data_IF_847771347695
#
_entry.id   IF_847771347695
#
_cell.length_a   1.000
_cell.length_b   1.000
_cell.length_c   1.000
_cell.angle_alpha   90.00
_cell.angle_beta   90.00
_cell.angle_gamma   90.00
#
_symmetry.space_group_name_H-M   'P 1'
#
loop_
_entity.id
_entity.type
_entity.pdbx_description
1 polymer ?
#
# COMPACT_ATOMS: atom_id res chain seq x y z
N UNK A 1 12.37 3.95 60.27
CA UNK A 1 13.88 4.30 59.76
C UNK A 1 13.14 4.59 58.39
N UNK A 2 13.49 5.92 58.23
CA UNK A 2 13.00 6.61 57.04
C UNK A 2 14.04 7.16 55.95
N UNK A 3 13.80 6.33 54.97
CA UNK A 3 15.05 6.87 53.94
C UNK A 3 14.50 7.04 52.64
N UNK A 4 14.98 8.53 52.51
CA UNK A 4 14.34 9.61 51.83
C UNK A 4 15.81 9.36 50.29
N UNK A 5 15.09 8.84 49.53
CA UNK A 5 16.04 8.77 48.07
C UNK A 5 15.78 10.36 47.35
N UNK A 6 16.68 10.54 47.38
CA UNK A 6 16.72 12.18 46.88
C UNK A 6 16.92 11.94 44.89
N UNK A 7 15.97 12.32 44.50
CA UNK A 7 16.24 12.63 42.71
C UNK A 7 16.99 13.67 41.86
N UNK A 8 18.14 13.48 41.71
CA UNK A 8 19.46 13.86 40.65
C UNK A 8 18.52 14.14 39.42
N UNK A 9 17.65 15.49 39.34
CA UNK A 9 17.66 15.99 37.85
C UNK A 9 18.32 16.72 37.04
N UNK A 10 19.53 15.48 36.37
CA UNK A 10 20.36 16.30 35.33
C UNK A 10 19.65 16.23 33.90
N UNK A 11 19.73 17.74 33.66
CA UNK A 11 19.26 18.33 32.21
C UNK A 11 20.33 18.14 31.62
N UNK A 12 20.65 17.70 30.55
CA UNK A 12 21.54 17.81 29.53
C UNK A 12 21.34 18.86 28.31
N UNK A 13 21.48 19.83 28.23
CA UNK A 13 20.82 20.44 27.74
C UNK A 13 22.27 20.04 26.00
N UNK A 14 21.67 19.83 25.17
CA UNK A 14 22.30 19.43 24.09
C UNK A 14 22.19 19.92 22.66
N UNK A 15 22.17 21.88 22.48
CA UNK A 15 21.67 22.08 21.59
C UNK A 15 22.80 22.09 20.07
N UNK A 16 22.56 21.13 19.04
CA UNK A 16 23.00 20.69 18.11
C UNK A 16 22.91 22.00 16.78
N UNK A 17 24.10 22.39 16.10
CA UNK A 17 23.73 23.75 15.13
C UNK A 17 23.41 22.96 14.25
N UNK A 18 22.54 24.05 13.84
CA UNK A 18 21.42 23.92 12.54
C UNK A 18 22.96 24.31 11.15
N UNK A 19 22.77 23.32 10.71
CA UNK A 19 23.91 23.55 8.84
C UNK A 19 23.23 23.91 7.97
N UNK A 20 23.38 25.32 7.79
CA UNK A 20 22.48 25.88 6.38
C UNK A 20 23.42 25.40 5.64
N UNK A 21 22.82 24.51 4.37
CA UNK A 21 23.29 24.57 2.83
C UNK A 21 22.68 25.38 2.54
N UNK A 22 23.77 26.40 2.24
CA UNK A 22 23.63 27.61 1.14
C UNK A 22 23.42 26.49 -0.46
N UNK A 23 21.87 27.18 -0.98
CA UNK A 23 21.63 26.94 -2.13
C UNK A 23 22.60 27.57 -2.96
N UNK A 24 23.73 27.72 -3.76
CA UNK A 24 24.60 28.24 -4.93
C UNK A 24 23.23 28.43 -5.91
N UNK A 25 22.53 29.90 -6.38
CA UNK A 25 21.81 29.85 -7.35
C UNK A 25 22.79 30.11 -8.54
N UNK A 26 23.02 29.55 -9.50
CA UNK A 26 23.84 29.24 -10.78
C UNK A 26 23.27 30.54 -11.36
N UNK A 27 23.81 31.52 -11.58
CA UNK A 27 23.36 32.47 -12.47
C UNK A 27 23.53 32.35 -13.76
N UNK A 28 23.16 31.54 -15.07
CA UNK A 28 23.51 31.63 -16.02
C UNK A 28 23.68 33.18 -16.89
N UNK A 29 25.35 33.45 -16.60
CA UNK A 29 25.39 34.88 -17.42
C UNK A 29 24.97 34.59 -19.20
N UNK A 30 23.95 35.18 -19.63
CA UNK A 30 23.82 35.35 -20.91
C UNK A 30 24.30 36.69 -21.65
N UNK A 31 25.46 35.81 -22.51
CA UNK A 31 25.98 36.33 -23.82
C UNK A 31 25.04 36.39 -24.70
N UNK A 32 24.82 38.57 -24.57
CA UNK A 32 24.27 38.64 -26.42
C UNK A 32 25.57 39.48 -27.00
N UNK A 33 25.63 38.17 -27.73
CA UNK A 33 26.12 38.65 -28.72
C UNK A 33 25.38 39.45 -29.82
N UNK A 34 26.33 40.54 -30.15
CA UNK A 34 25.75 42.35 -30.88
C UNK A 34 25.45 41.36 -32.16
N UNK A 35 24.88 41.33 -33.18
CA UNK A 35 25.18 40.87 -34.70
C UNK A 35 24.52 41.43 -35.47
N UNK A 36 24.83 42.96 -36.46
CA UNK A 36 24.72 43.17 -37.41
C UNK A 36 23.41 43.09 -38.31
N UNK A 37 22.46 43.71 -38.03
CA UNK A 37 21.00 43.88 -39.53
C UNK A 37 21.12 44.19 -40.55
N UNK A 38 21.30 43.19 -40.99
CA UNK A 38 21.24 43.21 -42.97
C UNK A 38 20.11 42.88 -43.82
N UNK A 39 19.18 43.86 -43.46
CA UNK A 39 18.18 44.16 -44.34
C UNK A 39 18.13 43.89 -45.50
N UNK A 40 17.74 41.98 -45.88
CA UNK A 40 16.96 41.80 -47.23
C UNK A 40 15.61 41.78 -47.27
N UNK A 41 14.82 42.94 -47.34
CA UNK A 41 13.58 42.87 -48.16
C UNK A 41 13.21 41.98 -49.19
N UNK A 42 12.88 40.64 -48.96
CA UNK A 42 12.00 39.44 -50.02
C UNK A 42 11.22 38.98 -49.43
N UNK A 43 10.02 39.49 -50.06
CA UNK A 43 8.53 39.11 -50.17
C UNK A 43 9.02 37.75 -50.22
N UNK A 44 8.65 36.80 -49.27
CA UNK A 44 8.19 35.75 -49.77
C UNK A 44 7.14 35.24 -48.76
N UNK A 45 6.02 35.68 -49.58
CA UNK A 45 4.60 34.93 -49.64
C UNK A 45 4.61 33.56 -49.57
N UNK A 46 4.68 32.68 -48.17
CA UNK A 46 4.12 31.25 -48.77
C UNK A 46 3.65 30.96 -47.67
N UNK A 47 2.08 31.25 -47.87
CA UNK A 47 1.08 30.40 -46.75
C UNK A 47 1.57 28.99 -46.55
N UNK A 48 2.12 28.79 -46.20
CA UNK A 48 2.48 27.18 -45.84
C UNK A 48 2.50 27.16 -44.36
N UNK A 49 0.95 27.33 -43.75
CA UNK A 49 1.08 26.99 -42.37
C UNK A 49 0.74 25.45 -42.29
N UNK A 50 2.18 24.90 -42.25
CA UNK A 50 2.47 23.47 -41.99
C UNK A 50 2.60 23.72 -40.28
N UNK A 51 1.32 23.62 -39.69
CA UNK A 51 1.46 23.44 -38.42
C UNK A 51 2.15 22.16 -37.95
N UNK A 52 3.50 22.25 -38.00
CA UNK A 52 4.08 21.28 -36.99
C UNK A 52 3.48 21.12 -35.64
N UNK A 53 2.55 20.63 -35.53
CA UNK A 53 2.15 19.86 -34.42
C UNK A 53 3.68 18.29 -33.90
N UNK A 54 4.29 18.68 -33.09
CA UNK A 54 5.44 17.87 -32.35
C UNK A 54 4.14 16.52 -32.24
N UNK A 55 4.37 15.64 -32.62
CA UNK A 55 3.82 14.31 -32.02
C UNK A 55 3.65 14.21 -30.24
N UNK A 56 2.50 14.24 -30.12
CA UNK A 56 2.14 14.72 -28.53
C UNK A 56 3.10 12.95 -28.05
N UNK A 57 3.93 13.18 -27.17
CA UNK A 57 4.78 12.29 -26.30
C UNK A 57 3.41 11.47 -25.21
N UNK A 58 4.16 10.34 -25.38
CA UNK A 58 3.06 9.28 -24.84
C UNK A 58 3.10 9.41 -23.06
N UNK A 59 2.25 9.84 -21.80
CA UNK A 59 2.08 9.73 -21.08
C UNK A 59 2.22 8.69 -20.30
N UNK A 60 3.19 8.54 -19.24
CA UNK A 60 3.45 7.08 -18.37
C UNK A 60 2.06 7.18 -17.68
N UNK A 61 1.76 5.39 -17.14
CA UNK A 61 0.55 5.80 -16.31
C UNK A 61 0.97 5.73 -14.82
N UNK A 62 0.16 6.44 -14.16
CA UNK A 62 -0.20 6.91 -12.66
C UNK A 62 -0.91 5.22 -11.79
N UNK A 63 0.02 4.84 -11.43
CA UNK A 63 -0.29 3.63 -10.07
C UNK A 63 -0.51 4.57 -9.04
N UNK A 64 -1.82 4.07 -8.05
CA UNK A 64 -1.98 4.43 -6.64
C UNK A 64 -2.17 3.33 -5.86
N UNK A 65 -1.26 3.48 -4.53
CA UNK A 65 -1.09 2.75 -3.50
C UNK A 65 -2.48 2.77 -3.09
N UNK A 66 -2.64 1.83 -2.20
CA UNK A 66 -3.92 1.24 -1.61
C UNK A 66 -3.80 0.77 -0.14
N UNK A 67 -5.17 1.18 0.52
CA UNK A 67 -5.08 0.25 2.32
C UNK A 67 -5.94 -0.54 2.40
N UNK A 68 -5.96 -1.57 2.71
CA UNK A 68 -6.77 -2.80 2.96
C UNK A 68 -7.05 -3.38 4.12
N UNK A 69 -8.38 -3.90 4.61
CA UNK A 69 -8.30 -4.79 6.03
C UNK A 69 -8.95 -6.26 5.67
N UNK A 70 -8.38 -6.84 6.50
CA UNK A 70 -8.74 -8.00 6.17
C UNK A 70 -9.14 -8.77 7.68
N UNK A 71 -9.86 -10.19 8.14
CA UNK A 71 -9.50 -10.38 9.20
C UNK A 71 -8.50 -11.91 8.59
N UNK A 72 -7.69 -12.29 9.65
CA UNK A 72 -7.12 -13.43 9.83
C UNK A 72 -7.81 -14.90 9.25
N UNK A 73 -7.34 -15.34 8.16
CA UNK A 73 -8.10 -16.88 7.37
C UNK A 73 -9.30 -16.51 6.76
N UNK A 74 -9.38 -15.09 6.13
CA UNK A 74 -10.31 -14.68 5.23
C UNK A 74 -9.52 -13.68 4.12
N UNK A 75 -9.93 -14.26 3.05
CA UNK A 75 -9.33 -13.79 1.66
C UNK A 75 -10.04 -12.82 1.18
N UNK A 76 -9.51 -11.73 0.52
CA UNK A 76 -10.10 -10.32 0.14
C UNK A 76 -9.93 -10.60 -1.01
N UNK A 77 -10.83 -9.96 -1.94
CA UNK A 77 -10.99 -9.65 -3.77
C UNK A 77 -11.26 -8.17 -3.82
N UNK A 78 -10.49 -7.56 -5.06
CA UNK A 78 -10.10 -6.19 -4.75
C UNK A 78 -10.09 -5.89 -6.12
N UNK A 79 -9.70 -4.75 -6.50
CA UNK A 79 -9.68 -4.06 -7.91
C UNK A 79 -8.38 -2.79 -7.82
N UNK A 80 -7.50 -2.64 -8.37
CA UNK A 80 -6.13 -2.04 -8.49
C UNK A 80 -6.32 -0.50 -9.22
N UNK A 81 -6.03 0.11 -9.16
CA UNK A 81 -5.87 1.91 -9.07
C UNK A 81 -5.41 2.06 -9.96
N UNK A 82 -5.31 2.71 -11.64
CA UNK A 82 -4.17 3.23 -12.34
C UNK A 82 -5.02 4.28 -13.10
N UNK A 83 -4.38 4.99 -13.66
CA UNK A 83 -4.89 6.26 -14.77
C UNK A 83 -3.68 6.22 -15.75
N UNK A 84 -4.08 6.74 -17.27
CA UNK A 84 -3.27 6.86 -18.06
C UNK A 84 -3.72 8.43 -18.57
N UNK A 85 -3.12 9.25 -18.82
CA UNK A 85 -3.80 10.46 -19.23
C UNK A 85 -3.93 10.84 -20.86
N UNK A 86 -3.28 9.58 -21.70
CA UNK A 86 -3.48 9.75 -23.01
C UNK A 86 -4.54 8.27 -22.90
N UNK A 87 -4.97 8.23 -22.12
CA UNK A 87 -6.16 7.21 -22.04
C UNK A 87 -6.01 5.36 -22.87
N UNK A 88 -4.92 5.26 -22.83
CA UNK A 88 -4.03 3.93 -22.95
C UNK A 88 -4.34 2.66 -22.08
N UNK A 89 -4.84 1.19 -22.98
CA UNK A 89 -5.24 0.37 -21.95
C UNK A 89 -4.11 0.07 -21.36
N UNK A 90 -4.23 -0.12 -20.06
CA UNK A 90 -3.35 -0.30 -19.13
C UNK A 90 -3.26 -2.53 -18.96
N UNK A 91 -2.21 -2.65 -18.53
CA UNK A 91 -1.90 -4.26 -17.97
C UNK A 91 -1.79 -4.56 -17.38
N UNK A 92 -2.24 -4.97 -15.96
CA UNK A 92 -1.63 -4.73 -14.60
C UNK A 92 -0.73 -5.97 -14.16
N UNK A 93 0.00 -6.37 -13.42
CA UNK A 93 1.12 -7.31 -13.00
C UNK A 93 1.31 -7.47 -11.28
N UNK A 94 1.75 -8.83 -10.76
CA UNK A 94 2.00 -8.88 -9.51
C UNK A 94 3.71 -7.90 -9.53
N UNK A 95 4.31 -7.69 -8.98
CA UNK A 95 5.33 -7.21 -8.34
C UNK A 95 6.34 -8.11 -7.65
N UNK A 96 6.28 -7.52 -6.18
CA UNK A 96 6.42 -7.94 -5.06
C UNK A 96 5.64 -8.77 -4.27
N UNK A 97 5.29 -9.93 -4.10
CA UNK A 97 4.62 -11.00 -3.07
C UNK A 97 4.28 -10.49 -1.17
N UNK A 98 3.86 -10.79 -1.08
CA UNK A 98 3.40 -10.50 0.71
C UNK A 98 4.21 -11.68 1.30
N UNK A 99 4.83 -11.19 2.54
CA UNK A 99 5.04 -12.04 3.78
C UNK A 99 4.18 -12.64 4.35
N UNK A 100 3.38 -12.10 5.18
CA UNK A 100 1.83 -12.72 5.89
C UNK A 100 0.46 -13.47 5.18
N UNK A 101 0.90 -13.55 3.89
CA UNK A 101 0.16 -14.02 2.65
C UNK A 101 0.34 -14.13 1.47
N UNK A 102 -0.38 -14.24 0.37
CA UNK A 102 -0.06 -14.45 -1.01
C UNK A 102 -1.48 -13.55 -1.56
N UNK A 103 -0.33 -13.12 -3.03
CA UNK A 103 -1.43 -11.90 -3.67
C UNK A 103 -1.40 -12.62 -4.82
N UNK A 104 -2.81 -12.51 -5.62
CA UNK A 104 -2.34 -12.66 -7.47
C UNK A 104 -2.98 -11.84 -7.71
N UNK A 105 -2.17 -11.13 -8.90
CA UNK A 105 -2.84 -10.23 -9.64
C UNK A 105 -3.14 -10.70 -11.24
N UNK A 106 -4.26 -10.14 -11.77
CA UNK A 106 -4.70 -10.32 -12.77
C UNK A 106 -4.19 -9.12 -13.80
N UNK A 107 -4.39 -9.87 -15.17
CA UNK A 107 -4.30 -8.58 -16.40
C UNK A 107 -4.90 -7.84 -16.11
N UNK A 108 -6.38 -7.51 -15.65
CA UNK A 108 -7.54 -6.69 -15.75
C UNK A 108 -7.56 -5.86 -14.83
N UNK A 109 -6.20 -6.06 -13.77
CA UNK A 109 -6.24 -5.09 -12.82
C UNK A 109 -7.06 -5.67 -11.44
N UNK A 110 -7.44 -7.03 -11.63
CA UNK A 110 -8.36 -8.01 -10.10
C UNK A 110 -7.17 -8.57 -9.18
N UNK A 111 -7.70 -8.34 -8.23
CA UNK A 111 -6.76 -9.15 -7.66
C UNK A 111 -7.03 -9.71 -6.53
N UNK A 112 -6.67 -10.61 -5.92
CA UNK A 112 -6.96 -11.70 -4.76
C UNK A 112 -5.84 -11.94 -3.25
N UNK A 113 -6.13 -11.68 -2.50
CA UNK A 113 -5.32 -11.89 -1.64
C UNK A 113 -5.68 -12.68 0.11
N UNK A 114 -4.49 -13.65 -0.14
CA UNK A 114 -5.14 -14.69 0.81
C UNK A 114 -3.96 -14.55 1.61
N UNK A 115 -4.25 -14.25 2.94
CA UNK A 115 -3.41 -14.21 4.39
C UNK A 115 -3.08 -15.37 4.35
N UNK A 116 -1.66 -16.18 5.26
CA UNK A 116 -1.22 -17.41 6.20
C UNK A 116 -2.48 -17.47 7.27
N UNK A 117 -2.83 -18.93 7.61
CA UNK A 117 -3.17 -19.34 8.35
C UNK A 117 -2.83 -18.66 9.88
N UNK A 118 -4.13 -18.18 10.54
CA UNK A 118 -4.26 -17.31 11.90
C UNK A 118 -2.77 -16.50 11.90
N UNK A 119 -2.74 -15.75 10.95
CA UNK A 119 -1.55 -14.72 11.31
C UNK A 119 -2.14 -13.36 11.34
N UNK A 120 -2.04 -12.48 11.75
CA UNK A 120 -2.59 -11.34 12.00
C UNK A 120 -1.35 -10.16 12.32
N UNK A 121 -1.66 -8.76 11.34
CA UNK A 121 -0.35 -8.16 11.35
C UNK A 121 -0.70 -7.07 10.37
N UNK A 122 0.41 -6.30 9.86
CA UNK A 122 0.53 -5.76 8.54
C UNK A 122 1.52 -6.46 7.43
N UNK A 123 0.82 -6.64 6.44
CA UNK A 123 1.92 -7.14 4.77
C UNK A 123 1.30 -6.24 4.17
N UNK A 124 2.13 -6.12 3.09
CA UNK A 124 2.11 -5.22 1.68
C UNK A 124 2.53 -6.47 0.54
N UNK A 125 1.93 -6.32 -0.36
CA UNK A 125 2.43 -5.83 -1.63
C UNK A 125 2.70 -5.18 -2.74
N UNK A 126 3.01 -5.34 -4.15
CA UNK A 126 3.22 -4.23 -4.94
C UNK A 126 2.88 -4.80 -5.99
N UNK A 127 2.22 -4.04 -7.13
CA UNK A 127 1.96 -4.17 -8.37
C UNK A 127 2.38 -3.63 -9.72
N UNK A 128 2.83 -3.80 -10.76
CA UNK A 128 2.63 -3.31 -11.54
C UNK A 128 2.02 -2.95 -12.56
N UNK A 129 1.93 -1.66 -13.33
CA UNK A 129 1.25 -0.89 -14.59
C UNK A 129 2.29 -0.63 -15.84
N UNK A 130 1.77 -1.22 -17.09
CA UNK A 130 2.48 -0.60 -18.00
C UNK A 130 1.16 -0.64 -18.98
N UNK A 131 1.15 0.30 -19.89
CA UNK A 131 0.56 1.23 -21.03
C UNK A 131 1.17 0.81 -22.62
N UNK A 132 2.84 -0.36 -22.39
CA UNK A 132 2.87 -1.07 -23.16
C UNK A 132 3.62 0.00 -24.37
N UNK A 133 4.36 1.39 -23.75
CA UNK A 133 5.10 1.84 -24.61
C UNK A 133 5.69 2.38 -23.51
N UNK A 134 5.81 3.14 -22.26
CA UNK A 134 6.69 3.65 -20.86
C UNK A 134 7.19 2.67 -20.22
N UNK A 135 7.51 2.84 -19.29
CA UNK A 135 8.53 1.69 -17.78
C UNK A 135 7.51 1.35 -17.36
N UNK A 136 7.65 -0.17 -16.82
CA UNK A 136 6.09 0.08 -16.10
C UNK A 136 6.15 0.67 -14.66
N UNK A 137 5.10 1.15 -13.82
CA UNK A 137 5.07 1.77 -12.85
C UNK A 137 4.42 1.26 -11.89
N UNK A 138 5.46 1.06 -10.49
CA UNK A 138 4.93 0.30 -9.33
C UNK A 138 4.35 0.94 -8.34
N UNK A 139 3.43 0.57 -7.56
CA UNK A 139 2.45 1.07 -6.65
C UNK A 139 2.13 -0.14 -6.02
N UNK A 140 2.12 0.03 -4.17
CA UNK A 140 1.93 -0.75 -3.20
C UNK A 140 0.58 -0.38 -2.27
N UNK A 141 -0.23 -2.00 -2.17
CA UNK A 141 -1.19 -2.11 -1.41
C UNK A 141 -0.44 -2.64 -0.08
N UNK A 142 -0.81 -1.84 1.01
CA UNK A 142 -1.23 -1.98 2.47
C UNK A 142 -2.00 -2.38 2.69
N UNK A 143 -1.75 -4.25 3.74
CA UNK A 143 -2.55 -5.10 4.36
C UNK A 143 -2.93 -4.75 5.40
N UNK A 144 -3.97 -4.76 6.39
CA UNK A 144 -3.72 -4.72 7.86
C UNK A 144 -4.66 -6.02 7.69
N UNK A 145 -3.85 -7.47 8.74
CA UNK A 145 -5.10 -8.25 9.08
C UNK A 145 -5.33 -8.23 10.32
N UNK A 146 -6.47 -8.09 10.85
CA UNK A 146 -7.20 -8.43 12.21
C UNK A 146 -7.13 -9.83 12.78
N UNK A 147 -7.90 -9.77 13.57
CA UNK A 147 -8.34 -11.00 14.89
C UNK A 147 -9.21 -11.21 13.95
N UNK A 148 -10.06 -12.56 13.68
CA UNK A 148 -11.21 -12.70 13.50
C UNK A 148 -12.10 -12.71 15.13
N UNK A 149 -13.00 -11.88 14.79
CA UNK A 149 -13.85 -11.75 16.19
C UNK A 149 -14.65 -13.30 15.67
N UNK A 150 -14.83 -13.86 17.28
CA UNK A 150 -15.40 -15.21 17.23
C UNK A 150 -16.06 -15.22 18.41
N UNK A 151 -17.33 -15.69 18.30
CA UNK A 151 -18.05 -15.91 19.63
C UNK A 151 -17.52 -17.20 20.57
N UNK A 152 -17.63 -16.82 21.61
CA UNK A 152 -16.59 -17.75 22.63
C UNK A 152 -17.05 -19.01 23.04
N UNK A 153 -18.47 -18.99 22.88
CA UNK A 153 -19.97 -19.89 23.78
C UNK A 153 -19.84 -21.07 22.26
N UNK A 154 -20.18 -20.67 20.71
CA UNK A 154 -19.87 -21.08 19.81
C UNK A 154 -18.50 -21.77 19.67
N UNK A 155 -17.41 -21.28 20.09
CA UNK A 155 -16.32 -21.95 19.60
C UNK A 155 -16.07 -22.97 20.28
N UNK A 156 -16.89 -22.80 21.67
CA UNK A 156 -16.59 -23.63 23.24
C UNK A 156 -17.61 -25.04 22.60
N UNK A 157 -18.76 -24.60 22.08
CA UNK A 157 -19.23 -26.21 21.52
C UNK A 157 -19.01 -26.51 20.74
N UNK A 158 -18.34 -25.97 19.23
CA UNK A 158 -17.91 -26.76 18.47
C UNK A 158 -16.22 -27.19 19.02
N UNK A 159 -15.49 -27.01 19.76
CA UNK A 159 -14.59 -28.01 20.18
C UNK A 159 -15.29 -28.95 21.08
N UNK A 160 -16.07 -28.71 21.70
CA UNK A 160 -16.88 -29.98 22.61
C UNK A 160 -17.12 -31.23 21.81
N UNK A 161 -18.10 -30.26 20.43
CA UNK A 161 -18.56 -31.42 19.83
C UNK A 161 -17.95 -31.90 18.70
N UNK A 162 -16.54 -32.08 18.84
CA UNK A 162 -15.23 -32.44 17.89
C UNK A 162 -14.89 -34.19 18.30
N UNK A 163 -14.69 -35.11 16.96
CA UNK A 163 -14.02 -36.13 17.68
C UNK A 163 -13.18 -36.39 17.87
N UNK A 164 -12.77 -36.87 18.66
CA UNK A 164 -10.86 -37.47 19.28
C UNK A 164 -10.11 -37.40 17.60
N UNK A 165 -10.78 -37.86 17.38
CA UNK A 165 -9.65 -37.78 15.62
C UNK A 165 -9.47 -36.13 14.94
N UNK A 166 -10.48 -35.19 15.28
CA UNK A 166 -10.38 -33.93 14.86
C UNK A 166 -9.35 -33.09 15.01
N UNK A 167 -9.09 -32.06 13.83
CA UNK A 167 -7.87 -30.90 14.17
C UNK A 167 -8.23 -30.31 15.10
N UNK A 168 -8.01 -29.64 16.23
CA UNK A 168 -8.07 -28.86 17.36
C UNK A 168 -8.35 -27.58 16.36
N UNK A 169 -9.50 -27.07 17.06
CA UNK A 169 -9.84 -25.58 16.34
C UNK A 169 -8.88 -24.65 16.56
N UNK A 170 -8.53 -23.68 15.54
CA UNK A 170 -7.25 -22.95 15.77
C UNK A 170 -7.75 -21.73 16.55
N UNK A 171 -6.80 -20.99 17.83
CA UNK A 171 -6.98 -20.06 18.54
C UNK A 171 -5.89 -19.13 17.90
N UNK A 172 -4.82 -19.37 17.50
CA UNK A 172 -4.02 -18.09 17.09
C UNK A 172 -4.81 -17.41 15.79
N UNK A 173 -4.71 -16.16 15.84
CA UNK A 173 -5.65 -15.42 14.94
C UNK A 173 -7.12 -15.19 15.01
N UNK A 174 -7.71 -15.16 16.42
CA UNK A 174 -8.77 -15.24 16.82
C UNK A 174 -8.74 -14.07 17.87
N UNK A 175 -9.82 -13.24 18.20
CA UNK A 175 -10.39 -12.31 19.54
C UNK A 175 -11.77 -13.35 19.62
N UNK A 176 -11.49 -13.43 20.91
CA UNK A 176 -12.92 -14.16 21.89
C UNK A 176 -13.74 -12.99 22.09
N UNK A 177 -15.39 -12.94 21.63
CA UNK A 177 -16.00 -12.07 21.95
C UNK A 177 -16.82 -13.12 23.80
N UNK A 178 -16.54 -12.88 24.95
CA UNK A 178 -17.63 -12.89 25.83
C UNK A 178 -18.93 -12.87 25.72
N UNK A 179 -19.93 -13.84 25.06
CA UNK A 179 -21.09 -14.22 25.23
C UNK A 179 -21.61 -15.21 25.62
N UNK A 180 -20.66 -15.82 26.59
CA UNK A 180 -21.23 -16.90 27.73
C UNK A 180 -21.62 -16.20 28.76
N UNK A 181 -22.82 -16.91 29.58
CA UNK A 181 -22.97 -17.18 31.07
C UNK A 181 -22.84 -18.47 31.27
N UNK A 182 -22.93 -18.43 32.51
CA UNK A 182 -23.24 -19.22 33.70
C UNK A 182 -23.93 -20.58 33.15
N UNK A 183 -25.15 -20.45 32.76
CA UNK A 183 -26.28 -21.05 31.80
C UNK A 183 -26.15 -21.51 30.14
N UNK A 184 -25.12 -20.47 30.10
CA UNK A 184 -24.75 -21.05 28.50
C UNK A 184 -24.20 -22.52 28.12
N UNK A 185 -23.92 -23.42 28.64
CA UNK A 185 -23.27 -24.56 28.48
C UNK A 185 -24.18 -25.76 29.26
N UNK A 186 -25.01 -25.21 29.82
CA UNK A 186 -25.39 -26.35 30.57
C UNK A 186 -26.15 -27.54 30.34
N UNK A 187 -26.51 -27.57 28.68
CA UNK A 187 -26.66 -28.52 28.07
C UNK A 187 -25.73 -29.57 27.71
N UNK A 188 -24.37 -29.08 27.63
CA UNK A 188 -23.69 -29.84 27.44
C UNK A 188 -23.01 -30.40 28.87
N UNK A 189 -23.90 -30.43 29.64
CA UNK A 189 -23.45 -31.25 31.05
C UNK A 189 -24.52 -31.88 31.19
N UNK A 190 -25.57 -32.63 30.74
CA UNK A 190 -26.57 -33.23 31.23
C UNK A 190 -26.23 -35.01 30.57
N UNK A 191 -25.08 -34.57 29.72
CA UNK A 191 -25.57 -36.18 28.90
C UNK A 191 -23.72 -37.25 29.38
N UNK A 192 -23.52 -36.67 30.55
CA UNK A 192 -22.15 -37.48 30.93
C UNK A 192 -22.71 -38.45 32.11
#
# INVERSE_FOLDING_TARGET
MSMKMRLLNKRSDTTAPKKQTSVKRQQHRMWIASGLVLALSGCFDSDDDNDYQAPEENAAPVAVDQMLTTQADITIDGTLTATDEDGDALTFGLGENSSLGSAEVNADGTFTYTPNAQVTGSDSFTFTVTDGVNPEVTATISVTIEAQQVSFSSYTRDAFNQAPTDEPLPINGREFIQDADDSTFDDLLIDQ
#
